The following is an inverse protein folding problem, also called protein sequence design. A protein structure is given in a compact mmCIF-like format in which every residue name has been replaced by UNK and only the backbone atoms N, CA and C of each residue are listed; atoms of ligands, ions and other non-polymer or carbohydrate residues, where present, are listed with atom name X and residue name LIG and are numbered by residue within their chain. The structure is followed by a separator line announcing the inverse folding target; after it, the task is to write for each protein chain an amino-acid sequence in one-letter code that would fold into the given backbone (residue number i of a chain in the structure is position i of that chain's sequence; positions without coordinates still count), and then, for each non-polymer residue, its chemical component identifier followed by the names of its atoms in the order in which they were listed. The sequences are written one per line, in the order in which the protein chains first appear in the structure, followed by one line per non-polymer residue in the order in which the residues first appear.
data_IF_077327611531
#
_entry.id   IF_077327611531
#
_cell.length_a   1.000
_cell.length_b   1.000
_cell.length_c   1.000
_cell.angle_alpha   90.00
_cell.angle_beta   90.00
_cell.angle_gamma   90.00
#
_symmetry.space_group_name_H-M   'P 1'
#
loop_
_entity.id
_entity.type
_entity.pdbx_description
1 polymer ?
#
# COMPACT_ATOMS: atom_id res chain seq x y z
N UNK A 1 -2.07 5.24 0.25
CA UNK A 1 -1.83 5.35 1.47
C UNK A 1 -0.10 5.23 1.15
N UNK A 2 0.91 6.04 1.57
CA UNK A 2 2.40 6.30 0.97
C UNK A 2 3.41 5.56 1.81
N UNK A 3 3.58 4.28 1.63
CA UNK A 3 4.83 3.55 2.29
C UNK A 3 6.13 3.19 1.59
N UNK A 4 6.43 4.33 2.02
CA UNK A 4 7.88 4.30 1.02
C UNK A 4 8.98 3.75 1.08
N UNK A 5 9.38 3.18 2.43
CA UNK A 5 10.06 2.16 2.41
C UNK A 5 9.85 0.87 2.50
N UNK A 6 9.06 0.68 2.08
CA UNK A 6 8.75 -1.21 1.48
C UNK A 6 9.83 -2.06 0.64
N UNK A 7 10.44 -2.04 1.67
CA UNK A 7 11.55 -2.87 1.37
C UNK A 7 11.92 -4.10 0.83
N UNK A 8 12.81 -5.03 0.54
CA UNK A 8 12.66 -6.75 0.16
C UNK A 8 12.53 -7.18 1.65
N UNK A 9 13.02 -6.80 2.89
CA UNK A 9 12.95 -7.34 3.59
C UNK A 9 11.58 -7.17 4.39
N UNK A 10 10.64 -6.23 4.42
CA UNK A 10 9.46 -6.14 4.64
C UNK A 10 8.10 -7.20 4.13
N UNK A 11 8.75 -8.13 3.12
CA UNK A 11 8.23 -9.24 2.74
C UNK A 11 8.67 -10.40 3.37
N UNK A 12 7.95 -11.21 3.88
CA UNK A 12 8.04 -12.31 4.64
C UNK A 12 7.51 -13.44 4.17
N UNK A 13 7.90 -14.96 4.36
CA UNK A 13 7.21 -16.23 3.99
C UNK A 13 6.98 -16.52 4.70
N UNK A 14 6.49 -17.53 5.25
CA UNK A 14 6.14 -18.67 6.31
C UNK A 14 6.34 -19.73 5.18
N UNK A 15 6.92 -20.39 5.89
CA UNK A 15 6.89 -22.29 5.78
C UNK A 15 5.46 -22.99 6.50
N UNK A 16 4.92 -23.95 5.54
CA UNK A 16 3.68 -24.64 6.14
C UNK A 16 3.84 -25.83 5.30
N UNK A 17 3.08 -27.08 5.70
CA UNK A 17 2.92 -28.05 5.49
C UNK A 17 2.80 -27.92 3.47
N UNK A 18 1.77 -27.75 3.09
CA UNK A 18 1.80 -27.12 1.81
C UNK A 18 2.68 -26.06 0.80
N UNK A 19 3.79 -26.07 1.77
CA UNK A 19 5.09 -24.92 1.24
C UNK A 19 5.37 -23.90 1.73
N UNK A 20 5.73 -22.92 0.71
CA UNK A 20 6.05 -21.83 1.14
C UNK A 20 4.92 -20.81 0.82
N UNK A 21 4.44 -20.04 1.61
CA UNK A 21 2.78 -18.51 1.69
C UNK A 21 3.83 -17.34 1.82
N UNK A 22 2.96 -16.51 1.28
CA UNK A 22 3.44 -15.17 1.86
C UNK A 22 2.88 -14.80 3.13
N UNK A 23 3.93 -14.02 4.31
CA UNK A 23 3.28 -13.31 4.93
C UNK A 23 2.01 -13.03 5.11
N UNK A 24 1.45 -12.48 6.37
CA UNK A 24 0.43 -10.68 6.72
C UNK A 24 1.50 -9.96 6.34
N UNK A 25 0.97 -8.90 5.61
CA UNK A 25 1.66 -7.61 5.60
C UNK A 25 1.82 -7.26 6.53
N UNK A 26 3.32 -6.48 7.13
CA UNK A 26 3.74 -5.86 8.55
C UNK A 26 4.85 -4.56 7.93
N UNK A 27 4.83 -4.24 9.16
CA UNK A 27 5.84 -2.84 9.00
C UNK A 27 5.06 -1.92 7.59
N UNK A 28 4.03 -1.77 8.18
CA UNK A 28 3.05 -0.84 7.59
C UNK A 28 3.16 0.68 8.39
N UNK A 29 3.81 1.77 7.30
CA UNK A 29 3.93 3.17 8.02
C UNK A 29 3.93 4.46 7.17
N UNK A 30 2.40 5.14 7.15
CA UNK A 30 1.98 6.09 6.45
C UNK A 30 3.50 7.35 6.50
N UNK A 31 4.16 7.48 5.75
CA UNK A 31 5.82 8.33 5.13
C UNK A 31 4.71 9.53 4.43
N UNK A 32 5.28 10.70 5.16
CA UNK A 32 5.05 12.33 4.75
C UNK A 32 6.42 12.52 3.62
N UNK A 33 5.92 13.66 2.69
CA UNK A 33 7.48 14.44 1.79
C UNK A 33 7.91 13.49 1.04
N UNK A 34 8.00 11.89 1.06
CA UNK A 34 8.41 11.21 0.06
C UNK A 34 7.59 10.96 -1.40
N UNK A 35 8.27 10.97 -2.17
CA UNK A 35 7.83 11.36 -3.68
C UNK A 35 7.56 9.90 -4.99
N UNK A 36 8.44 8.97 -3.68
CA UNK A 36 8.56 7.81 -4.54
C UNK A 36 8.42 6.45 -3.67
N UNK A 37 8.11 5.41 -4.20
CA UNK A 37 8.30 3.64 -3.13
C UNK A 37 9.48 3.53 -3.54
N UNK A 38 9.88 2.62 -2.55
CA UNK A 38 10.98 2.03 -2.21
C UNK A 38 11.48 1.01 -3.59
N UNK A 39 10.48 0.27 -4.11
CA UNK A 39 10.92 -0.50 -5.44
C UNK A 39 9.96 0.49 -6.39
N UNK A 40 10.30 -0.02 -8.07
CA UNK A 40 9.59 0.31 -8.72
C UNK A 40 8.48 -0.33 -8.99
N UNK A 41 7.52 0.44 -9.48
CA UNK A 41 5.66 0.08 -9.78
C UNK A 41 6.39 -0.35 -11.51
N UNK A 42 6.77 0.01 -12.25
CA UNK A 42 7.35 0.10 -13.75
C UNK A 42 9.09 -0.47 -13.54
N UNK A 43 9.36 -0.76 -14.65
CA UNK A 43 10.50 -1.17 -14.96
C UNK A 43 11.57 0.18 -14.84
N UNK A 44 11.33 1.31 -14.97
CA UNK A 44 11.89 2.66 -14.61
C UNK A 44 11.17 3.87 -13.61
N UNK A 45 10.04 3.11 -13.14
CA UNK A 45 9.17 4.50 -12.88
C UNK A 45 8.83 3.96 -11.15
N UNK A 46 8.74 4.78 -10.53
CA UNK A 46 8.25 4.14 -9.10
C UNK A 46 7.69 4.98 -8.41
N UNK A 47 7.16 6.33 -9.18
CA UNK A 47 5.87 7.68 -8.57
C UNK A 47 4.89 6.86 -7.48
N UNK A 48 4.87 7.67 -6.92
CA UNK A 48 2.95 7.79 -6.04
C UNK A 48 1.75 7.68 -6.78
N UNK A 49 2.16 7.30 -8.11
CA UNK A 49 0.56 7.20 -8.93
C UNK A 49 0.00 5.91 -8.97
N UNK A 50 -1.06 5.89 -9.04
CA UNK A 50 -2.24 4.42 -9.11
C UNK A 50 -1.86 4.20 -10.78
N UNK A 51 -1.94 4.91 -11.43
CA UNK A 51 -2.14 4.47 -12.59
C UNK A 51 -0.76 3.85 -13.32
N UNK A 52 0.19 3.66 -12.91
CA UNK A 52 1.63 3.16 -12.99
C UNK A 52 1.19 1.68 -13.02
N UNK A 53 0.25 1.50 -11.47
CA UNK A 53 -0.10 0.31 -10.96
C UNK A 53 -1.13 -0.74 -12.21
N UNK A 54 -1.69 0.26 -12.77
CA UNK A 54 -2.61 -0.09 -13.80
C UNK A 54 -1.98 -0.23 -15.38
N UNK A 55 -1.08 0.30 -15.26
CA UNK A 55 0.23 0.48 -16.66
C UNK A 55 0.56 -1.00 -16.99
N UNK A 56 0.88 -1.72 -15.57
CA UNK A 56 1.42 -3.00 -15.86
C UNK A 56 0.62 -4.49 -15.23
N UNK A 57 -0.86 -3.97 -15.41
CA UNK A 57 -1.81 -5.37 -14.88
C UNK A 57 -1.35 -6.66 -15.84
N UNK A 58 -1.40 -6.56 -16.64
CA UNK A 58 -1.37 -7.31 -17.92
C UNK A 58 0.02 -8.30 -17.68
N UNK A 59 1.43 -7.73 -16.88
CA UNK A 59 2.47 -8.11 -16.54
C UNK A 59 1.76 -9.37 -15.43
N UNK A 60 1.10 -9.07 -14.45
CA UNK A 60 0.73 -9.67 -13.09
C UNK A 60 -0.83 -10.24 -13.72
N UNK A 61 -0.81 -10.64 -14.91
CA UNK A 61 -2.16 -11.64 -15.53
C UNK A 61 -3.42 -11.04 -14.58
N UNK A 62 -3.70 -10.03 -14.59
CA UNK A 62 -4.92 -9.33 -13.79
C UNK A 62 -5.87 -8.44 -15.38
N UNK A 63 -6.73 -9.04 -15.26
CA UNK A 63 -7.67 -8.16 -16.30
C UNK A 63 -7.92 -6.85 -15.77
N UNK A 64 -8.32 -6.12 -16.12
CA UNK A 64 -8.59 -4.66 -15.97
C UNK A 64 -10.09 -4.49 -14.52
N UNK A 65 -10.92 -5.73 -14.89
CA UNK A 65 -11.98 -5.56 -13.97
C UNK A 65 -11.29 -5.93 -12.95
N UNK A 66 -10.38 -7.04 -13.01
CA UNK A 66 -9.89 -7.31 -11.38
C UNK A 66 -8.79 -6.10 -10.58
N UNK A 67 -8.31 -5.61 -11.66
CA UNK A 67 -7.53 -4.63 -11.25
C UNK A 67 -8.22 -3.50 -10.43
N UNK A 68 -8.86 -3.21 -11.23
CA UNK A 68 -10.11 -2.11 -10.92
C UNK A 68 -11.10 -2.61 -9.10
N UNK A 69 -10.83 -3.68 -9.34
CA UNK A 69 -11.60 -4.13 -8.36
C UNK A 69 -10.90 -4.32 -6.64
N UNK A 70 -9.94 -4.77 -6.91
CA UNK A 70 -8.73 -4.96 -6.09
C UNK A 70 -8.47 -3.02 -5.45
N UNK A 71 -7.98 -2.08 -6.60
CA UNK A 71 -7.97 -0.87 -6.30
C UNK A 71 -9.04 -0.43 -5.69
N UNK A 72 -10.02 -0.59 -6.21
CA UNK A 72 -11.54 0.09 -4.94
C UNK A 72 -11.78 -0.57 -3.47
N UNK A 73 -11.21 -2.21 -3.51
CA UNK A 73 -10.99 -2.88 -2.10
C UNK A 73 -10.12 -2.15 -1.07
N UNK A 74 -8.67 -1.87 -1.66
CA UNK A 74 -7.71 -1.33 -0.93
C UNK A 74 -7.90 0.45 -0.33
N UNK A 75 -8.28 1.28 -1.50
CA UNK A 75 -9.16 2.20 -0.99
C UNK A 75 -10.12 2.60 -0.53
N UNK A 76 -11.01 1.61 -0.71
CA UNK A 76 -12.23 1.62 0.63
C UNK A 76 -11.75 1.34 1.88
N UNK A 77 -10.65 0.23 1.95
CA UNK A 77 -10.32 -0.14 3.77
C UNK A 77 -9.69 1.23 3.70
N UNK A 78 -8.52 1.74 3.22
CA UNK A 78 -7.64 2.98 3.69
C UNK A 78 -8.90 4.61 4.07
N UNK A 79 -9.75 4.49 3.05
CA UNK A 79 -10.93 5.64 3.35
C UNK A 79 -10.95 6.15 4.65
N UNK A 80 -11.40 4.75 5.43
CA UNK A 80 -11.87 5.08 7.02
C UNK A 80 -10.33 4.87 7.89
N UNK A 81 -8.97 5.57 7.57
CA UNK A 81 -8.19 5.31 8.30
C UNK A 81 -8.12 6.28 9.73
N UNK A 82 -9.18 7.77 9.14
CA UNK A 82 -8.98 8.65 10.54
C UNK A 82 -10.08 7.90 11.58
N UNK A 83 -10.98 7.09 11.21
CA UNK A 83 -12.03 6.78 12.23
C UNK A 83 -11.31 5.65 12.97
N UNK A 84 -10.08 4.56 11.99
CA UNK A 84 -9.62 3.46 12.92
C UNK A 84 -8.43 4.48 14.02
N UNK A 85 -8.13 5.50 13.30
CA UNK A 85 -6.81 6.34 14.27
C UNK A 85 -7.46 6.77 15.61
N UNK A 86 -9.13 7.69 15.23
CA UNK A 86 -9.59 8.19 16.55
C UNK A 86 -9.82 7.14 17.73
N UNK A 87 -10.77 5.44 17.01
CA UNK A 87 -11.16 4.39 17.74
C UNK A 87 -9.91 4.12 18.15
N UNK A 88 -8.59 4.21 17.87
CA UNK A 88 -7.19 3.80 18.58
C UNK A 88 -6.60 4.57 19.48
N UNK A 89 -7.07 5.84 19.64
CA UNK A 89 -6.61 6.84 20.68
C UNK A 89 -5.71 7.72 20.07
N UNK A 90 -5.37 7.96 19.33
CA UNK A 90 -4.56 8.64 18.33
C UNK A 90 -5.01 10.24 18.30
N UNK A 91 -4.10 10.90 18.64
CA UNK A 91 -4.68 12.44 18.97
C UNK A 91 -4.71 13.06 17.45
N UNK A 92 -5.71 14.11 17.77
CA UNK A 92 -6.16 14.64 16.42
C UNK A 92 -4.91 15.57 15.67
N UNK A 93 -3.79 16.14 16.79
CA UNK A 93 -2.84 16.88 15.87
C UNK A 93 -1.61 15.63 14.98
N UNK A 94 -1.73 14.58 15.86
CA UNK A 94 -0.75 13.55 15.11
C UNK A 94 -1.17 13.21 13.16
N UNK A 95 -2.87 12.88 13.81
CA UNK A 95 -3.61 12.60 12.28
C UNK A 95 -3.69 13.57 11.32
N UNK A 96 -3.68 14.91 11.67
CA UNK A 96 -3.52 16.02 10.63
C UNK A 96 -1.95 15.69 10.16
N UNK A 97 -0.60 15.53 11.11
CA UNK A 97 0.40 15.58 10.40
C UNK A 97 0.57 14.50 9.46
N UNK A 98 -0.12 13.33 9.76
CA UNK A 98 -0.51 11.74 8.93
C UNK A 98 -0.63 12.03 7.72
N UNK A 99 -1.84 12.98 7.11
CA UNK A 99 -3.31 13.40 6.56
C UNK A 99 -2.23 13.03 5.10
N UNK A 100 -1.38 13.59 4.81
CA UNK A 100 -0.53 13.76 3.25
C UNK A 100 0.08 13.01 2.69
N UNK A 101 0.17 11.72 4.21
CA UNK A 101 -0.08 10.06 3.46
C UNK A 101 -0.84 9.53 2.97
N UNK A 102 -2.00 10.14 3.54
CA UNK A 102 -2.99 8.89 3.06
C UNK A 102 -3.87 10.00 1.64
N UNK A 103 -3.57 9.58 0.50
CA UNK A 103 -3.62 9.97 -0.85
C UNK A 103 -5.51 8.88 -1.32
N UNK A 104 -6.32 9.50 -0.68
CA UNK A 104 -7.75 9.16 -1.04
C UNK A 104 -8.72 9.93 -1.37
#
# INVERSE_FOLDING_TARGET
MSNTDDHLRNHGFLLSDKGWRLSPAYDLNPIIGNKGLHLNITDTENALDYQLAFDVIDFFRLTQREATKIYDEVLGAVKNWQQIAQKSGISRAEQVVKQDAFNI
#
